data_IF_365563435350
#
_entry.id   IF_365563435350
#
_cell.length_a   1.000
_cell.length_b   1.000
_cell.length_c   1.000
_cell.angle_alpha   90.00
_cell.angle_beta   90.00
_cell.angle_gamma   90.00
#
_symmetry.space_group_name_H-M   'P 1'
#
loop_
_entity.id
_entity.type
_entity.pdbx_description
1 polymer ?
#
# COMPACT_ATOMS: atom_id res chain seq x y z
N UNK A 1 -34.45 -14.17 0.69
CA UNK A 1 -33.75 -14.73 0.43
C UNK A 1 -32.77 -16.07 0.66
N UNK A 2 -32.86 -17.65 0.94
CA UNK A 2 -32.34 -17.81 1.51
C UNK A 2 -31.03 -18.66 0.97
N UNK A 3 -29.94 -17.75 1.43
CA UNK A 3 -28.47 -17.97 1.03
C UNK A 3 -28.24 -19.09 2.40
N UNK A 4 -27.42 -19.88 1.55
CA UNK A 4 -26.99 -21.07 2.32
C UNK A 4 -26.01 -20.81 3.18
N UNK A 5 -25.23 -21.16 4.68
CA UNK A 5 -24.06 -21.09 5.66
C UNK A 5 -23.34 -20.58 4.97
N UNK A 6 -22.53 -19.61 5.16
CA UNK A 6 -20.92 -19.13 4.39
C UNK A 6 -19.87 -20.27 5.24
N UNK A 7 -18.88 -20.93 4.51
CA UNK A 7 -18.15 -21.58 4.90
C UNK A 7 -16.57 -20.62 5.61
N UNK A 8 -16.03 -20.88 6.41
CA UNK A 8 -14.66 -20.32 6.55
C UNK A 8 -13.47 -19.67 5.15
N UNK A 9 -13.45 -20.81 4.50
CA UNK A 9 -12.75 -20.26 3.36
C UNK A 9 -13.10 -20.27 2.56
N UNK A 10 -14.45 -20.37 2.12
CA UNK A 10 -15.48 -19.71 0.83
C UNK A 10 -15.23 -18.55 0.57
N UNK A 11 -15.33 -17.69 -0.87
CA UNK A 11 -15.25 -16.50 -0.79
C UNK A 11 -17.04 -16.44 -1.28
N UNK A 12 -17.27 -14.96 -1.07
CA UNK A 12 -18.60 -14.44 -1.33
C UNK A 12 -19.20 -14.82 -2.93
N UNK A 13 -17.97 -14.95 -3.98
CA UNK A 13 -18.34 -15.32 -5.14
C UNK A 13 -18.87 -16.20 -5.29
N UNK A 14 -18.49 -17.44 -4.66
CA UNK A 14 -19.10 -18.84 -4.22
C UNK A 14 -19.76 -18.65 -3.52
N UNK A 15 -20.60 -18.30 -2.44
CA UNK A 15 -21.68 -17.80 -1.63
C UNK A 15 -22.80 -17.59 -2.98
N UNK A 16 -22.52 -16.38 -3.72
CA UNK A 16 -23.65 -15.69 -4.79
C UNK A 16 -23.20 -17.08 -5.96
N UNK A 17 -22.49 -17.75 -6.37
CA UNK A 17 -22.44 -18.55 -7.28
C UNK A 17 -23.83 -20.28 -7.05
N UNK A 18 -23.79 -20.12 -5.54
CA UNK A 18 -24.26 -20.85 -4.92
C UNK A 18 -25.81 -21.05 -5.22
N UNK A 19 -26.06 -19.27 -4.38
CA UNK A 19 -27.37 -19.41 -4.57
C UNK A 19 -28.19 -19.01 -5.79
N UNK A 20 -27.26 -18.39 -6.99
CA UNK A 20 -27.85 -18.67 -8.34
C UNK A 20 -28.43 -19.95 -8.79
N UNK A 21 -26.95 -20.72 -8.57
CA UNK A 21 -27.59 -22.38 -8.68
C UNK A 21 -28.30 -22.41 -7.85
N UNK A 22 -29.22 -22.06 -7.16
CA UNK A 22 -30.10 -22.80 -6.06
C UNK A 22 -31.26 -22.05 -6.55
N UNK A 23 -31.71 -20.70 -6.92
CA UNK A 23 -32.51 -19.69 -7.76
C UNK A 23 -33.06 -20.32 -8.61
N UNK A 24 -32.54 -21.27 -9.60
CA UNK A 24 -32.56 -21.69 -11.13
C UNK A 24 -32.55 -20.86 -12.36
N UNK A 25 -32.30 -19.63 -11.73
CA UNK A 25 -32.27 -18.17 -12.63
C UNK A 25 -31.43 -18.49 -13.89
N UNK A 26 -31.91 -18.48 -15.06
CA UNK A 26 -30.89 -18.68 -16.42
C UNK A 26 -30.44 -17.24 -16.56
N UNK A 27 -30.50 -16.41 -16.04
CA UNK A 27 -30.01 -14.81 -15.83
C UNK A 27 -29.07 -14.60 -14.67
N UNK A 28 -27.25 -14.63 -14.92
CA UNK A 28 -26.45 -14.17 -13.98
C UNK A 28 -26.41 -12.79 -13.77
N UNK A 29 -27.31 -12.10 -14.73
CA UNK A 29 -27.12 -10.45 -14.34
C UNK A 29 -28.42 -10.18 -13.55
N UNK A 30 -29.41 -10.90 -13.62
CA UNK A 30 -31.03 -10.65 -12.76
C UNK A 30 -30.20 -11.74 -11.66
N UNK A 31 -29.67 -12.84 -11.19
CA UNK A 31 -29.58 -12.94 -9.82
C UNK A 31 -28.12 -12.41 -9.46
N UNK A 32 -27.34 -11.58 -9.97
CA UNK A 32 -26.72 -10.66 -9.97
C UNK A 32 -27.46 -9.64 -9.25
N UNK A 33 -27.92 -8.59 -9.66
CA UNK A 33 -28.99 -8.03 -9.28
C UNK A 33 -29.24 -7.82 -7.88
N UNK A 34 -29.95 -9.27 -7.57
CA UNK A 34 -30.84 -9.47 -6.91
C UNK A 34 -30.30 -9.71 -5.47
N UNK A 35 -28.66 -10.14 -6.08
CA UNK A 35 -27.80 -11.14 -4.75
C UNK A 35 -27.29 -9.89 -4.75
N UNK A 36 -26.31 -8.80 -5.16
CA UNK A 36 -25.34 -7.93 -4.35
C UNK A 36 -25.82 -6.36 -5.23
N UNK A 37 -26.99 -6.36 -5.73
CA UNK A 37 -27.35 -5.01 -6.02
C UNK A 37 -26.42 -4.59 -7.63
N UNK A 38 -26.10 -5.46 -8.18
CA UNK A 38 -25.18 -4.78 -9.57
C UNK A 38 -25.30 -5.80 -10.52
N UNK A 39 -25.36 -5.16 -11.48
CA UNK A 39 -25.81 -6.16 -12.71
C UNK A 39 -23.78 -6.91 -13.45
N UNK A 40 -22.67 -6.95 -12.87
CA UNK A 40 -21.80 -7.05 -13.11
C UNK A 40 -21.24 -7.58 -11.88
N UNK A 41 -21.92 -8.49 -11.05
CA UNK A 41 -21.13 -8.94 -9.64
C UNK A 41 -20.39 -10.21 -10.32
N UNK A 42 -21.00 -10.74 -11.57
CA UNK A 42 -20.15 -11.79 -12.09
C UNK A 42 -18.39 -12.01 -12.35
N UNK A 43 -18.32 -10.46 -12.85
CA UNK A 43 -17.10 -9.83 -13.13
C UNK A 43 -16.07 -9.86 -12.00
N UNK A 44 -16.45 -9.83 -10.83
CA UNK A 44 -15.71 -9.14 -9.46
C UNK A 44 -16.01 -10.24 -8.61
N UNK A 45 -15.25 -11.32 -8.85
CA UNK A 45 -15.31 -12.90 -8.01
C UNK A 45 -13.42 -12.73 -7.00
N UNK A 46 -13.28 -11.59 -7.47
CA UNK A 46 -11.96 -11.03 -6.46
C UNK A 46 -11.53 -10.14 -5.44
N UNK A 47 -12.03 -9.08 -5.75
CA UNK A 47 -12.78 -8.63 -4.30
C UNK A 47 -14.20 -8.30 -4.73
N UNK A 48 -14.96 -7.97 -4.01
CA UNK A 48 -16.03 -7.67 -3.76
C UNK A 48 -17.08 -6.45 -4.69
N UNK A 49 -17.71 -6.54 -5.16
CA UNK A 49 -18.67 -5.01 -5.89
C UNK A 49 -19.29 -3.99 -5.06
N UNK A 50 -19.89 -4.58 -4.03
CA UNK A 50 -20.41 -3.81 -3.34
C UNK A 50 -20.80 -5.33 -1.66
N UNK A 51 -20.38 -4.68 -0.27
CA UNK A 51 -20.56 -5.40 0.86
C UNK A 51 -21.92 -5.03 1.59
N UNK A 52 -22.80 -3.89 0.61
CA UNK A 52 -23.95 -3.44 1.54
C UNK A 52 -24.84 -4.50 1.92
N UNK A 53 -25.17 -5.52 0.36
CA UNK A 53 -26.17 -7.01 0.70
C UNK A 53 -25.49 -7.78 1.84
N UNK A 54 -24.70 -7.85 2.23
CA UNK A 54 -24.15 -8.11 3.60
C UNK A 54 -24.36 -7.86 4.79
N UNK A 55 -24.73 -6.58 4.63
CA UNK A 55 -25.95 -6.29 5.64
C UNK A 55 -27.45 -6.41 5.53
N UNK A 56 -27.97 -5.87 4.22
CA UNK A 56 -29.18 -6.17 4.06
C UNK A 56 -29.56 -8.38 3.79
N UNK A 57 -28.52 -8.93 3.80
CA UNK A 57 -29.12 -10.31 4.28
C UNK A 57 -28.74 -10.66 5.58
N UNK A 58 -28.37 -9.81 6.38
CA UNK A 58 -27.69 -10.18 8.04
C UNK A 58 -26.75 -11.06 8.18
N UNK A 59 -26.04 -11.21 6.94
CA UNK A 59 -24.56 -11.83 6.74
C UNK A 59 -23.43 -11.11 7.87
N UNK A 60 -23.79 -9.45 7.90
CA UNK A 60 -22.77 -8.83 8.52
C UNK A 60 -23.54 -7.36 9.06
N UNK A 61 -23.06 -7.33 10.48
CA UNK A 61 -23.32 -5.61 10.65
C UNK A 61 -22.58 -4.38 9.87
N UNK A 62 -23.09 -3.75 10.02
CA UNK A 62 -22.86 -2.11 8.98
C UNK A 62 -21.32 -2.14 9.55
N UNK A 63 -20.97 -2.31 10.42
CA UNK A 63 -19.43 -2.08 11.08
C UNK A 63 -18.54 -3.19 10.74
N UNK A 64 -18.70 -4.38 10.31
CA UNK A 64 -18.53 -5.57 10.22
C UNK A 64 -18.48 -5.87 9.09
N UNK A 65 -19.29 -5.60 8.02
CA UNK A 65 -19.09 -6.33 7.03
C UNK A 65 -17.79 -5.90 6.04
N UNK A 66 -16.93 -4.94 6.41
CA UNK A 66 -15.63 -4.85 5.84
C UNK A 66 -14.96 -5.99 6.36
N UNK A 67 -15.04 -6.76 7.31
CA UNK A 67 -14.29 -7.66 8.15
C UNK A 67 -14.54 -9.28 7.34
N UNK A 68 -15.75 -9.22 7.09
CA UNK A 68 -16.42 -10.57 6.33
C UNK A 68 -15.86 -10.50 4.72
N UNK A 69 -16.34 -9.14 4.27
CA UNK A 69 -15.56 -9.23 3.06
C UNK A 69 -14.25 -9.42 3.16
N UNK A 70 -12.76 -9.04 4.24
CA UNK A 70 -11.87 -9.08 3.93
C UNK A 70 -11.78 -10.59 4.17
N UNK A 71 -12.26 -11.85 5.24
CA UNK A 71 -12.34 -13.01 5.21
C UNK A 71 -12.45 -13.87 4.33
N UNK A 72 -13.84 -13.28 3.55
CA UNK A 72 -14.49 -14.03 2.12
C UNK A 72 -13.95 -13.54 0.93
N UNK A 73 -12.88 -12.85 0.80
CA UNK A 73 -11.63 -12.40 -0.58
C UNK A 73 -10.90 -12.18 -0.47
N UNK A 74 -9.76 -11.96 -1.65
CA UNK A 74 -8.73 -11.65 -1.86
C UNK A 74 -8.24 -10.18 -1.16
N UNK A 75 -8.91 -9.62 -0.25
CA UNK A 75 -8.56 -8.88 0.16
C UNK A 75 -7.86 -9.01 1.50
N UNK A 76 -7.95 -9.81 2.40
CA UNK A 76 -7.34 -10.63 3.57
C UNK A 76 -5.94 -10.80 2.34
N UNK A 77 -5.34 -11.00 1.39
CA UNK A 77 -3.87 -11.06 1.11
C UNK A 77 -3.36 -9.56 0.90
N UNK A 78 -4.04 -8.17 0.86
CA UNK A 78 -3.49 -7.13 0.53
C UNK A 78 -3.86 -5.97 1.21
N UNK A 79 -4.87 -6.57 2.31
CA UNK A 79 -5.21 -5.70 3.66
C UNK A 79 -3.63 -5.25 4.46
N UNK A 80 -3.00 -6.28 4.86
CA UNK A 80 -2.15 -6.16 5.60
C UNK A 80 -0.64 -5.01 5.27
N UNK A 81 -1.33 -4.38 3.76
CA UNK A 81 0.30 -4.00 2.98
C UNK A 81 -0.36 -2.29 2.99
N UNK A 82 -1.90 -2.10 3.20
CA UNK A 82 -2.03 -0.89 3.16
C UNK A 82 -2.13 0.01 4.54
N UNK A 83 -1.89 0.96 4.44
CA UNK A 83 -1.81 2.02 6.05
C UNK A 83 -3.16 1.85 5.97
N UNK A 84 -3.62 1.76 7.76
CA UNK A 84 -4.87 0.83 8.46
C UNK A 84 -5.34 2.58 8.39
N UNK A 85 -4.68 3.65 8.50
CA UNK A 85 -5.60 5.17 8.55
C UNK A 85 -6.33 5.22 6.78
N UNK A 86 -6.38 4.00 6.09
CA UNK A 86 -6.97 3.92 4.74
C UNK A 86 -8.54 2.98 4.90
N UNK A 87 -8.20 2.05 6.08
CA UNK A 87 -9.73 1.29 5.60
C UNK A 87 -11.37 1.56 6.16
N UNK A 88 -10.81 2.63 6.80
CA UNK A 88 -12.38 3.44 7.03
C UNK A 88 -13.19 4.17 5.82
N UNK A 89 -12.09 4.42 5.15
CA UNK A 89 -12.53 4.93 3.30
C UNK A 89 -12.79 4.33 2.51
N UNK A 90 -12.11 2.64 2.83
CA UNK A 90 -12.02 1.44 1.88
C UNK A 90 -13.54 0.64 2.66
N UNK A 91 -14.28 0.85 3.46
CA UNK A 91 -15.24 0.37 3.81
C UNK A 91 -16.10 1.00 3.19
N UNK A 92 -16.20 2.47 3.80
CA UNK A 92 -17.26 3.16 2.85
C UNK A 92 -17.26 3.21 1.65
N UNK A 93 -16.53 2.73 0.67
CA UNK A 93 -16.54 2.71 -0.70
C UNK A 93 -17.16 1.34 -1.25
N UNK A 94 -16.88 0.20 -0.45
CA UNK A 94 -17.26 -0.88 -0.54
C UNK A 94 -18.80 -0.48 -0.31
N UNK A 95 -19.12 -0.30 0.95
CA UNK A 95 -20.47 0.06 1.27
C UNK A 95 -21.58 0.64 0.50
N UNK A 96 -20.70 2.01 -0.05
CA UNK A 96 -21.49 2.76 -1.12
C UNK A 96 -21.50 2.29 -2.72
N UNK A 97 -21.30 1.08 -3.23
CA UNK A 97 -21.08 0.83 -4.67
C UNK A 97 -19.94 1.06 -4.82
N UNK A 98 -18.86 2.22 -4.71
CA UNK A 98 -17.99 2.46 -5.56
C UNK A 98 -16.56 1.59 -5.34
N UNK A 99 -16.53 0.20 -5.80
CA UNK A 99 -15.47 -1.09 -6.13
C UNK A 99 -14.11 0.25 -6.87
N UNK A 100 -14.09 0.92 -7.81
CA UNK A 100 -13.42 0.89 -8.92
C UNK A 100 -12.13 1.68 -7.95
N UNK A 101 -12.60 2.53 -6.94
CA UNK A 101 -11.96 3.17 -6.35
C UNK A 101 -11.55 2.90 -5.37
N UNK A 102 -11.87 1.24 -4.05
CA UNK A 102 -11.58 0.77 -3.39
C UNK A 102 -10.74 0.05 -3.52
N UNK A 103 -10.73 -0.53 -5.11
CA UNK A 103 -10.06 -1.13 -5.80
C UNK A 103 -8.47 -0.70 -5.64
N UNK A 104 -8.54 0.37 -6.18
CA UNK A 104 -7.17 1.14 -6.98
C UNK A 104 -7.07 1.53 -5.07
N UNK A 105 -6.95 1.68 -4.19
CA UNK A 105 -6.71 1.94 -2.64
C UNK A 105 -6.39 0.84 -2.01
N UNK A 106 -6.68 -0.79 -2.54
CA UNK A 106 -6.82 -1.73 -2.01
C UNK A 106 -5.38 -2.69 -2.30
N UNK A 107 -5.14 -2.55 -3.83
CA UNK A 107 -4.21 -3.20 -4.65
C UNK A 107 -2.73 -2.10 -4.88
N UNK A 108 -2.90 -0.96 -4.66
CA UNK A 108 -2.14 0.32 -4.73
C UNK A 108 -1.47 0.42 -5.76
N UNK A 109 -2.23 -0.38 -7.25
CA UNK A 109 -1.55 -0.29 -7.97
C UNK A 109 -1.19 0.60 -9.57
N UNK A 110 -0.33 0.87 -10.16
CA UNK A 110 -0.22 2.06 -10.79
C UNK A 110 -1.36 1.71 -11.79
N UNK A 111 -2.34 2.58 -12.57
CA UNK A 111 -3.02 2.40 -13.91
C UNK A 111 -2.85 1.45 -15.11
N UNK A 112 -1.95 1.34 -14.70
CA UNK A 112 -1.29 0.72 -16.27
C UNK A 112 -0.84 -0.51 -16.55
N UNK A 113 -1.16 -1.83 -15.52
CA UNK A 113 -1.61 -3.52 -15.32
C UNK A 113 -1.79 -3.87 -14.05
N UNK A 114 -2.84 -4.25 -13.84
CA UNK A 114 -3.30 -5.38 -12.48
C UNK A 114 -3.22 -6.17 -12.83
N UNK A 115 -2.81 -7.24 -11.62
CA UNK A 115 -2.29 -8.60 -11.85
C UNK A 115 -3.53 -9.15 -11.99
N UNK A 116 -4.06 -10.54 -12.54
CA UNK A 116 -4.97 -10.83 -13.24
C UNK A 116 -5.06 -11.87 -11.65
N UNK A 117 -6.73 -12.50 -11.49
CA UNK A 117 -6.96 -13.01 -10.80
C UNK A 117 -7.64 -14.26 -11.77
N UNK A 118 -6.94 -15.29 -11.68
CA UNK A 118 -7.89 -16.42 -12.43
C UNK A 118 -8.48 -17.10 -11.25
N UNK A 119 -9.47 -18.14 -11.85
CA UNK A 119 -10.20 -18.77 -10.37
C UNK A 119 -9.59 -19.94 -10.50
N UNK A 120 -9.20 -20.18 -9.13
CA UNK A 120 -8.10 -21.63 -8.90
C UNK A 120 -8.65 -22.76 -8.11
N UNK A 121 -8.59 -23.83 -8.44
CA UNK A 121 -8.80 -24.57 -7.42
C UNK A 121 -8.54 -26.57 -7.50
N UNK A 122 -8.17 -26.98 -6.34
CA UNK A 122 -7.36 -28.26 -5.93
C UNK A 122 -8.64 -29.31 -6.16
N UNK A 123 -8.68 -30.35 -7.30
CA UNK A 123 -9.38 -31.28 -7.43
C UNK A 123 -9.81 -32.28 -6.36
N UNK A 124 -9.21 -32.25 -5.16
CA UNK A 124 -8.97 -33.32 -3.80
C UNK A 124 -9.95 -32.07 -3.05
N UNK A 125 -10.04 -30.98 -2.71
CA UNK A 125 -10.51 -30.07 -2.08
C UNK A 125 -11.97 -30.27 -2.67
N UNK A 126 -12.07 -30.41 -4.12
CA UNK A 126 -13.82 -30.11 -4.35
C UNK A 126 -14.03 -31.61 -3.90
N UNK A 127 -13.84 -32.77 -4.08
CA UNK A 127 -14.01 -33.96 -3.72
C UNK A 127 -14.43 -34.29 -2.24
N UNK A 128 -13.59 -33.60 -1.26
CA UNK A 128 -13.88 -33.29 0.21
C UNK A 128 -14.99 -32.39 0.24
N UNK A 129 -15.08 -31.40 0.10
CA UNK A 129 -16.58 -30.80 0.09
C UNK A 129 -17.36 -30.98 -0.15
N UNK A 130 -17.70 -31.66 -1.92
CA UNK A 130 -18.81 -32.53 -1.92
C UNK A 130 -19.44 -33.87 -1.29
N UNK A 131 -18.02 -34.36 -0.11
CA UNK A 131 -18.49 -35.40 0.99
C UNK A 131 -19.12 -34.77 2.13
N UNK A 132 -18.31 -33.83 2.49
CA UNK A 132 -19.11 -32.79 3.94
C UNK A 132 -20.32 -32.45 3.50
N UNK A 133 -20.26 -31.64 2.53
CA UNK A 133 -21.17 -30.50 2.56
C UNK A 133 -22.33 -30.65 1.51
N UNK A 134 -21.91 -31.39 0.29
CA UNK A 134 -22.88 -32.09 -1.04
C UNK A 134 -22.79 -31.04 -1.63
N UNK A 135 -21.89 -29.93 -1.92
CA UNK A 135 -21.21 -28.33 -2.35
C UNK A 135 -19.52 -28.56 -2.31
N UNK A 136 -19.00 -28.15 -4.01
CA UNK A 136 -17.68 -27.38 -3.52
C UNK A 136 -17.85 -25.96 -3.87
N UNK A 137 -17.15 -25.27 -3.37
CA UNK A 137 -17.02 -23.49 -3.40
C UNK A 137 -15.80 -23.26 -3.44
N UNK A 138 -15.29 -22.15 -3.86
CA UNK A 138 -14.31 -21.17 -4.43
C UNK A 138 -13.59 -20.91 -2.92
N UNK A 139 -12.65 -21.53 -2.31
CA UNK A 139 -12.08 -21.49 -1.45
C UNK A 139 -10.79 -20.18 -1.46
N UNK A 140 -11.02 -18.85 -0.24
CA UNK A 140 -10.27 -18.21 -0.44
C UNK A 140 -8.72 -17.92 -0.82
N UNK A 141 -7.89 -19.15 0.15
CA UNK A 141 -6.90 -19.56 -0.17
C UNK A 141 -6.21 -19.79 -1.63
N UNK A 142 -6.66 -20.70 -2.04
CA UNK A 142 -6.54 -20.55 -3.72
C UNK A 142 -6.28 -19.50 -4.32
N UNK A 143 -7.58 -18.51 -3.97
CA UNK A 143 -7.94 -16.82 -4.57
C UNK A 143 -6.34 -16.16 -4.73
N UNK A 144 -5.38 -16.20 -3.41
CA UNK A 144 -4.36 -15.36 -3.81
C UNK A 144 -3.59 -14.99 -4.94
N UNK A 145 -3.04 -14.26 -4.76
CA UNK A 145 -2.38 -13.93 -5.91
C UNK A 145 -1.10 -14.98 -6.66
N UNK A 146 -0.39 -15.40 -5.44
CA UNK A 146 1.03 -16.12 -5.57
C UNK A 146 0.91 -17.55 -5.46
N UNK A 147 -0.76 -18.14 -4.86
CA UNK A 147 -0.90 -19.12 -4.36
C UNK A 147 -0.90 -19.78 -5.58
N UNK A 148 -0.13 -21.00 -5.64
CA UNK A 148 -0.14 -21.62 -6.46
C UNK A 148 -0.37 -23.45 -6.64
N UNK A 149 -0.38 -23.51 -5.56
CA UNK A 149 0.32 -24.42 -4.87
C UNK A 149 -0.51 -24.70 -3.45
N UNK A 150 -2.23 -26.06 -3.53
CA UNK A 150 -2.68 -26.40 -2.39
C UNK A 150 -2.53 -26.50 -1.47
N UNK A 151 -2.42 -25.49 -0.02
CA UNK A 151 -2.00 -26.23 1.30
C UNK A 151 -2.38 -27.36 2.11
N UNK A 152 -3.03 -27.51 1.41
CA UNK A 152 -4.13 -28.73 2.75
C UNK A 152 -3.44 -30.20 2.03
N UNK A 153 -3.53 -30.07 0.32
CA UNK A 153 -3.43 -31.30 -0.54
C UNK A 153 -2.04 -31.54 -1.29
N UNK A 154 -1.52 -30.67 -1.42
CA UNK A 154 -0.01 -30.53 -1.84
C UNK A 154 -0.29 -30.76 -2.81
N UNK A 155 -0.89 -30.11 -4.06
CA UNK A 155 -1.61 -30.45 -5.48
C UNK A 155 -1.36 -29.36 -5.88
N UNK A 156 -0.60 -29.09 -7.28
CA UNK A 156 -1.02 -28.07 -8.26
C UNK A 156 -2.15 -27.48 -8.13
N UNK A 157 -2.30 -25.98 -8.06
CA UNK A 157 -3.53 -25.75 -8.37
C UNK A 157 -4.34 -25.70 -9.81
N UNK A 158 -5.77 -26.63 -10.42
CA UNK A 158 -6.32 -26.04 -11.49
C UNK A 158 -6.48 -24.58 -11.71
N UNK A 159 -6.88 -23.96 -12.96
CA UNK A 159 -7.28 -23.00 -12.73
C UNK A 159 -8.13 -22.53 -14.21
N UNK A 160 -9.03 -21.22 -14.20
CA UNK A 160 -9.28 -20.53 -15.40
C UNK A 160 -9.46 -19.11 -15.58
N UNK A 161 -8.63 -18.96 -16.85
CA UNK A 161 -8.44 -17.50 -16.96
C UNK A 161 -9.72 -16.72 -18.03
N UNK A 162 -9.53 -15.03 -17.07
CA UNK A 162 -10.26 -14.30 -17.42
C UNK A 162 -11.34 -14.13 -16.23
N UNK A 163 -12.35 -13.13 -16.97
CA UNK A 163 -13.56 -12.71 -16.07
C UNK A 163 -14.50 -13.68 -17.06
N UNK A 164 -15.47 -14.00 -16.06
CA UNK A 164 -16.60 -14.73 -16.75
C UNK A 164 -17.73 -13.73 -16.38
N UNK A 165 -18.55 -13.95 -17.28
CA UNK A 165 -20.25 -13.52 -17.60
C UNK A 165 -21.34 -14.03 -17.10
N UNK A 166 -20.85 -15.44 -16.38
CA UNK A 166 -21.53 -16.31 -15.63
C UNK A 166 -21.48 -16.64 -14.46
N UNK A 167 -22.37 -17.08 -13.46
CA UNK A 167 -21.01 -17.47 -11.99
C UNK A 167 -20.96 -18.78 -12.29
N UNK A 168 -19.88 -19.29 -11.75
CA UNK A 168 -19.23 -20.63 -12.07
C UNK A 168 -19.12 -20.92 -10.49
N UNK A 169 -18.96 -22.23 -10.39
CA UNK A 169 -18.69 -23.21 -9.21
C UNK A 169 -17.47 -23.77 -9.40
N UNK A 170 -16.54 -24.30 -8.35
CA UNK A 170 -15.50 -25.05 -9.01
C UNK A 170 -15.81 -26.38 -9.98
N UNK A 171 -17.20 -27.18 -9.40
CA UNK A 171 -17.01 -28.54 -10.22
C UNK A 171 -17.63 -28.41 -11.40
N UNK A 172 -18.16 -27.10 -11.97
CA UNK A 172 -18.29 -26.86 -13.46
C UNK A 172 -16.82 -26.62 -14.04
N UNK A 173 -16.28 -26.28 -13.65
CA UNK A 173 -15.00 -25.83 -14.20
C UNK A 173 -13.86 -27.00 -14.40
N UNK A 174 -14.18 -28.30 -13.58
CA UNK A 174 -13.14 -29.31 -14.10
C UNK A 174 -12.70 -29.22 -15.38
N UNK A 175 -13.88 -29.69 -16.63
CA UNK A 175 -13.60 -30.10 -17.77
C UNK A 175 -12.94 -28.84 -18.52
N UNK A 176 -12.99 -27.10 -17.79
CA UNK A 176 -12.39 -26.06 -18.77
C UNK A 176 -11.20 -25.68 -18.06
N UNK A 177 -10.45 -26.58 -17.61
CA UNK A 177 -9.01 -26.54 -17.30
C UNK A 177 -8.00 -26.21 -17.47
N UNK A 178 -6.99 -25.37 -17.70
CA UNK A 178 -6.04 -24.48 -18.13
C UNK A 178 -4.61 -25.51 -17.77
N UNK A 179 -3.42 -25.46 -18.89
CA UNK A 179 -2.44 -26.68 -18.69
C UNK A 179 -1.44 -26.38 -17.13
N UNK A 180 -1.53 -27.44 -16.60
CA UNK A 180 -0.81 -27.41 -15.36
C UNK A 180 0.42 -26.75 -15.37
N UNK A 181 0.87 -26.00 -14.36
CA UNK A 181 2.10 -25.48 -14.11
C UNK A 181 3.08 -26.97 -14.04
N UNK A 182 4.75 -26.30 -14.69
CA UNK A 182 5.32 -28.03 -15.04
C UNK A 182 5.54 -28.17 -13.74
N UNK A 183 5.89 -29.33 -13.04
CA UNK A 183 6.08 -30.42 -12.08
C UNK A 183 7.53 -29.94 -11.27
N UNK A 184 8.37 -29.49 -11.61
CA UNK A 184 9.95 -28.66 -11.41
C UNK A 184 9.84 -27.90 -10.42
N UNK A 185 8.71 -27.28 -10.44
CA UNK A 185 8.76 -25.93 -10.11
C UNK A 185 8.03 -26.01 -8.53
N UNK A 186 7.77 -27.32 -7.90
CA UNK A 186 6.33 -27.51 -6.85
C UNK A 186 7.00 -26.69 -5.74
N UNK A 187 8.39 -26.96 -4.90
CA UNK A 187 8.50 -26.15 -3.97
C UNK A 187 8.77 -24.75 -4.13
N UNK A 188 8.66 -23.68 -5.04
CA UNK A 188 8.82 -22.72 -5.51
C UNK A 188 7.27 -22.58 -5.32
N UNK A 189 6.02 -23.43 -6.01
CA UNK A 189 5.10 -22.75 -5.37
C UNK A 189 4.76 -23.10 -4.26
N UNK A 190 4.82 -23.99 -3.46
CA UNK A 190 4.49 -24.27 -1.81
C UNK A 190 5.41 -23.13 -1.07
N UNK A 191 5.95 -22.45 -1.45
CA UNK A 191 7.21 -21.20 -0.77
C UNK A 191 6.36 -20.38 -0.82
N UNK A 192 5.77 -19.48 -2.19
CA UNK A 192 4.84 -18.97 -2.39
C UNK A 192 3.06 -18.87 -1.88
N UNK A 193 2.68 -19.91 -1.68
CA UNK A 193 1.72 -20.34 -1.48
C UNK A 193 1.54 -19.88 0.33
N UNK A 194 2.69 -20.63 0.80
CA UNK A 194 2.43 -20.37 2.01
C UNK A 194 3.21 -18.89 3.20
N UNK A 195 3.82 -18.21 1.93
CA UNK A 195 4.38 -16.80 2.63
C UNK A 195 3.09 -16.05 2.01
N UNK A 196 2.20 -16.20 1.23
CA UNK A 196 1.06 -15.77 0.90
C UNK A 196 0.07 -16.01 1.69
N UNK A 197 -0.05 -17.22 1.81
CA UNK A 197 -0.89 -17.33 3.45
C UNK A 197 -0.74 -16.49 4.37
N UNK A 198 0.35 -16.82 5.35
CA UNK A 198 0.91 -15.82 6.32
C UNK A 198 0.59 -14.41 5.96
N UNK A 199 0.96 -13.62 5.07
CA UNK A 199 0.88 -12.79 4.93
C UNK A 199 -0.51 -11.97 5.03
N UNK A 200 -1.94 -13.43 4.53
CA UNK A 200 -2.93 -12.57 4.38
C UNK A 200 -3.52 -12.82 6.32
N UNK A 201 -2.94 -13.25 6.73
CA UNK A 201 -3.52 -13.54 8.47
C UNK A 201 -3.12 -12.69 9.24
N UNK A 202 -2.06 -11.93 8.62
CA UNK A 202 -1.49 -10.48 9.60
C UNK A 202 -2.80 -9.38 8.96
N UNK A 203 -2.53 -8.65 10.69
CA UNK A 203 -3.28 -7.47 10.97
C UNK A 203 -3.09 -6.12 9.90
N UNK A 204 -1.79 -6.01 9.87
CA UNK A 204 -0.68 -4.99 9.58
C UNK A 204 0.70 -5.06 9.20
N UNK A 205 1.42 -4.85 8.22
CA UNK A 205 2.62 -5.39 7.44
C UNK A 205 3.76 -3.88 7.97
N UNK A 206 4.64 -4.34 8.60
CA UNK A 206 5.90 -3.44 8.65
C UNK A 206 6.86 -3.40 7.49
N UNK A 207 6.21 -2.16 6.99
CA UNK A 207 7.33 -2.51 5.55
C UNK A 207 8.74 -2.10 5.51
N UNK A 208 9.12 -1.74 6.44
CA UNK A 208 9.95 -1.21 6.88
C UNK A 208 11.08 -2.37 7.69
N UNK A 209 10.93 -3.25 8.61
CA UNK A 209 11.13 -4.01 8.95
C UNK A 209 11.45 -5.59 8.14
N UNK A 210 10.44 -5.76 7.03
CA UNK A 210 10.32 -6.72 6.61
C UNK A 210 11.90 -6.23 5.31
N UNK A 211 11.76 -4.86 4.65
CA UNK A 211 12.97 -4.74 3.89
C UNK A 211 14.00 -4.62 4.66
N UNK A 212 14.15 -4.27 6.33
CA UNK A 212 15.05 -4.95 6.46
C UNK A 212 15.79 -6.23 6.74
N UNK A 213 15.16 -6.74 6.76
CA UNK A 213 15.25 -8.42 7.00
C UNK A 213 15.59 -9.06 5.59
N UNK A 214 15.02 -8.36 4.52
CA UNK A 214 14.96 -8.57 3.05
C UNK A 214 16.46 -8.34 2.69
N UNK A 215 17.19 -6.96 3.11
CA UNK A 215 17.89 -6.57 2.78
C UNK A 215 19.76 -7.09 4.06
N UNK A 216 19.26 -7.78 5.11
CA UNK A 216 20.03 -8.66 5.87
C UNK A 216 20.31 -10.34 4.96
N UNK A 217 19.09 -10.97 4.66
CA UNK A 217 19.26 -11.72 3.92
C UNK A 217 19.79 -12.06 2.89
N UNK A 218 19.64 -11.09 2.08
CA UNK A 218 20.44 -10.69 0.56
C UNK A 218 21.90 -10.27 0.87
N UNK A 219 22.55 -9.81 1.99
CA UNK A 219 23.33 -9.82 2.68
C UNK A 219 24.38 -11.03 2.93
N UNK A 220 23.36 -11.57 3.87
CA UNK A 220 24.10 -13.00 3.80
C UNK A 220 24.61 -13.91 3.11
N UNK A 221 23.33 -14.18 1.88
CA UNK A 221 23.19 -14.49 0.22
C UNK A 221 24.90 -14.44 -0.65
N UNK A 222 25.49 -13.05 0.22
CA UNK A 222 26.36 -12.65 -1.06
C UNK A 222 26.03 -11.96 -2.28
N UNK A 223 24.43 -11.54 -2.01
CA UNK A 223 23.72 -10.81 -3.47
C UNK A 223 24.49 -9.28 -3.63
N UNK A 224 24.49 -8.36 -2.49
CA UNK A 224 24.65 -7.29 -1.93
C UNK A 224 26.03 -7.07 -0.75
N UNK A 225 26.72 -6.20 -0.49
CA UNK A 225 27.69 -6.42 0.20
C UNK A 225 27.62 -4.74 1.01
N UNK A 226 26.22 -4.33 0.87
CA UNK A 226 25.85 -2.85 1.59
C UNK A 226 24.38 -2.78 1.56
N UNK A 227 23.85 -2.56 2.75
CA UNK A 227 22.38 -1.98 2.49
C UNK A 227 22.47 -0.57 1.95
N UNK A 228 23.20 0.03 2.37
CA UNK A 228 23.17 1.37 1.83
C UNK A 228 23.04 1.72 0.09
N UNK A 229 24.03 1.08 -0.48
CA UNK A 229 24.29 1.30 -1.43
C UNK A 229 23.66 0.70 -2.73
N UNK A 230 23.11 0.76 -4.08
CA UNK A 230 22.12 0.15 -5.05
C UNK A 230 23.32 -0.84 -5.77
N UNK A 231 23.36 -1.64 -5.92
CA UNK A 231 23.98 -2.74 -7.19
C UNK A 231 22.72 -3.41 -7.56
N UNK A 232 22.30 -2.71 -8.66
CA UNK A 232 21.00 -2.53 -9.81
C UNK A 232 21.59 -4.45 -10.83
N UNK A 233 22.59 -4.70 -10.83
CA UNK A 233 23.39 -5.51 -11.88
C UNK A 233 23.43 -6.75 -11.27
N UNK A 234 23.82 -6.92 -10.14
CA UNK A 234 24.02 -7.98 -9.36
C UNK A 234 22.76 -8.16 -8.60
N UNK A 235 21.77 -7.32 -8.39
CA UNK A 235 20.26 -8.27 -7.97
C UNK A 235 19.46 -8.82 -9.24
N UNK A 236 20.04 -8.23 -10.83
CA UNK A 236 19.02 -8.22 -11.45
C UNK A 236 19.59 -9.78 -11.96
N UNK A 237 21.00 -10.11 -12.05
CA UNK A 237 21.62 -11.35 -11.87
C UNK A 237 21.01 -12.71 -11.41
N UNK A 238 21.21 -11.97 -9.94
CA UNK A 238 20.98 -12.85 -8.97
C UNK A 238 19.23 -13.31 -9.06
N UNK A 239 18.36 -12.49 -9.47
CA UNK A 239 17.04 -12.50 -9.49
C UNK A 239 16.85 -14.03 -11.04
N UNK A 240 17.59 -13.15 -11.99
CA UNK A 240 17.30 -13.69 -13.42
C UNK A 240 17.78 -15.94 -13.42
N UNK A 241 18.32 -15.79 -12.38
CA UNK A 241 19.47 -17.13 -12.01
C UNK A 241 18.72 -18.01 -10.78
N UNK A 242 17.63 -16.97 -10.20
CA UNK A 242 16.72 -17.96 -8.85
C UNK A 242 15.43 -18.68 -9.60
N UNK A 243 15.22 -19.80 -8.92
CA UNK A 243 14.40 -20.95 -9.43
C UNK A 243 12.92 -19.67 -9.63
N UNK A 244 12.52 -18.73 -9.13
CA UNK A 244 11.21 -18.02 -8.82
C UNK A 244 11.75 -17.48 -10.30
N UNK A 245 12.14 -17.06 -10.66
CA UNK A 245 12.21 -16.31 -11.77
C UNK A 245 11.83 -16.89 -13.05
N UNK A 246 12.21 -18.64 -13.13
CA UNK A 246 11.55 -19.70 -14.09
C UNK A 246 10.11 -19.76 -14.02
N UNK A 247 10.18 -19.70 -12.40
CA UNK A 247 8.66 -20.20 -12.20
C UNK A 247 7.49 -19.17 -12.56
N UNK A 248 8.39 -17.83 -12.67
CA UNK A 248 7.07 -16.72 -13.07
C UNK A 248 7.74 -16.35 -14.29
N UNK A 249 8.06 -17.32 -15.19
CA UNK A 249 8.10 -16.96 -16.58
C UNK A 249 6.93 -17.86 -17.06
N UNK A 250 6.64 -19.31 -16.82
CA UNK A 250 5.48 -20.20 -17.41
C UNK A 250 3.83 -19.46 -16.19
N UNK A 251 4.18 -18.81 -15.75
CA UNK A 251 3.52 -18.28 -14.08
C UNK A 251 2.36 -17.15 -15.74
N UNK A 252 1.30 -18.37 -14.83
CA UNK A 252 0.00 -17.11 -15.72
C UNK A 252 -0.60 -16.16 -15.05
N UNK A 253 -1.88 -15.56 -15.40
CA UNK A 253 -2.14 -14.31 -14.97
C UNK A 253 -1.15 -13.18 -15.04
N UNK A 254 -0.22 -12.72 -15.55
CA UNK A 254 0.55 -12.05 -15.84
C UNK A 254 1.47 -11.72 -14.92
N UNK A 255 1.89 -12.84 -13.74
CA UNK A 255 3.11 -12.97 -12.76
C UNK A 255 4.03 -13.06 -13.41
N UNK A 256 4.24 -13.42 -14.95
CA UNK A 256 5.43 -13.35 -16.03
C UNK A 256 6.24 -12.17 -15.70
N UNK A 257 6.00 -11.21 -15.71
CA UNK A 257 5.92 -9.43 -15.86
C UNK A 257 7.35 -9.51 -15.11
N UNK A 258 6.95 -10.15 -13.79
CA UNK A 258 8.20 -9.67 -12.72
C UNK A 258 9.48 -10.64 -12.71
N UNK A 259 9.14 -11.71 -14.13
CA UNK A 259 10.48 -12.50 -13.85
C UNK A 259 11.83 -11.99 -14.09
N UNK A 260 12.05 -10.42 -14.56
CA UNK A 260 13.26 -10.39 -14.63
C UNK A 260 13.60 -9.43 -13.83
N UNK A 261 13.00 -9.16 -12.40
CA UNK A 261 13.51 -8.24 -11.31
C UNK A 261 13.47 -7.21 -11.38
N UNK A 262 13.11 -6.49 -12.43
CA UNK A 262 13.74 -4.79 -12.57
C UNK A 262 12.82 -3.92 -11.52
N UNK A 263 11.96 -4.51 -10.96
CA UNK A 263 11.14 -3.98 -9.62
C UNK A 263 11.82 -3.81 -8.39
N UNK A 264 12.70 -4.93 -8.12
CA UNK A 264 13.37 -5.26 -7.17
C UNK A 264 14.03 -3.94 -6.43
N UNK A 265 15.12 -3.47 -6.76
CA UNK A 265 15.84 -2.18 -6.86
C UNK A 265 15.18 -1.31 -6.25
N UNK A 266 14.02 -0.48 -7.40
CA UNK A 266 12.93 0.57 -6.99
C UNK A 266 12.37 -0.15 -5.61
N UNK A 267 12.00 -1.36 -5.20
CA UNK A 267 10.42 -1.51 -4.19
C UNK A 267 11.61 -1.31 -2.94
N UNK A 268 13.03 -1.88 -2.96
CA UNK A 268 13.78 -1.60 -1.75
C UNK A 268 14.55 -0.31 -1.60
N UNK A 269 14.84 0.50 -2.32
CA UNK A 269 15.92 1.53 -2.32
C UNK A 269 15.00 2.79 -2.37
N UNK A 270 14.00 2.73 -3.35
CA UNK A 270 12.97 3.84 -3.66
C UNK A 270 11.87 3.90 -3.12
N UNK A 271 12.10 3.00 -2.13
CA UNK A 271 10.17 2.84 -1.18
C UNK A 271 9.41 3.23 -2.19
N UNK A 272 9.01 3.13 -3.57
CA UNK A 272 7.93 3.16 -4.57
C UNK A 272 6.73 1.88 -4.05
N UNK A 273 5.39 2.97 -4.13
CA UNK A 273 4.17 2.16 -3.58
C UNK A 273 4.22 0.66 -3.05
N UNK A 274 4.20 0.36 -1.72
CA UNK A 274 4.05 -0.84 -1.16
C UNK A 274 3.08 -2.06 -2.36
N UNK A 275 3.52 -2.56 -2.75
CA UNK A 275 2.63 -3.73 -3.18
C UNK A 275 2.61 -5.02 -2.89
N UNK A 276 1.72 -5.67 -2.13
CA UNK A 276 1.49 -7.30 -1.80
C UNK A 276 2.21 -8.19 -2.34
N UNK A 277 1.96 -8.24 -3.70
CA UNK A 277 2.74 -9.49 -4.82
C UNK A 277 3.93 -8.88 -4.50
N UNK A 278 4.74 -7.97 -4.44
CA UNK A 278 6.12 -7.93 -4.90
C UNK A 278 6.97 -8.32 -3.51
N UNK A 279 6.29 -7.90 -2.36
CA UNK A 279 6.79 -7.95 -1.43
C UNK A 279 7.09 -9.47 -1.24
N UNK A 280 5.71 -10.30 -1.19
CA UNK A 280 5.66 -11.57 -1.48
C UNK A 280 6.52 -12.87 -2.14
N UNK A 281 6.59 -12.19 -3.56
CA UNK A 281 7.33 -12.74 -4.22
C UNK A 281 9.02 -12.67 -4.22
N UNK A 282 9.20 -11.36 -3.60
CA UNK A 282 10.99 -11.13 -3.42
C UNK A 282 11.10 -11.66 -2.39
N UNK A 283 10.08 -12.01 -0.82
CA UNK A 283 10.22 -13.01 -0.13
C UNK A 283 10.79 -14.43 -0.28
N UNK A 284 9.70 -14.93 -0.99
CA UNK A 284 9.93 -15.86 -1.64
C UNK A 284 11.42 -16.87 -2.51
N UNK A 285 11.94 -15.39 -3.13
CA UNK A 285 12.80 -16.10 -3.32
C UNK A 285 14.09 -15.95 -2.75
N UNK A 286 14.55 -15.76 -1.52
CA UNK A 286 15.32 -15.27 -0.49
C UNK A 286 16.44 -16.72 0.23
N UNK A 287 16.03 -17.79 -0.44
CA UNK A 287 16.78 -19.21 -0.18
C UNK A 287 15.97 -19.83 0.80
N UNK A 288 15.18 -20.40 0.95
CA UNK A 288 14.58 -20.84 2.04
C UNK A 288 14.72 -22.03 2.30
N UNK A 289 15.33 -23.37 3.17
CA UNK A 289 15.17 -24.60 3.28
C UNK A 289 13.87 -25.06 3.16
N UNK A 290 12.77 -24.64 3.42
CA UNK A 290 11.42 -25.03 3.50
C UNK A 290 10.16 -24.38 3.28
N UNK A 291 9.25 -24.29 2.87
CA UNK A 291 7.92 -23.57 2.57
C UNK A 291 7.40 -22.62 4.56
N UNK A 292 7.33 -23.73 5.54
CA UNK A 292 7.33 -23.25 6.39
C UNK A 292 8.37 -22.80 7.77
N UNK A 293 9.74 -22.14 6.99
CA UNK A 293 10.79 -21.72 7.68
C UNK A 293 10.34 -20.14 6.56
N UNK A 294 10.28 -19.83 5.53
CA UNK A 294 9.61 -19.16 4.55
C UNK A 294 8.63 -18.29 5.31
N UNK A 295 7.38 -18.75 5.88
CA UNK A 295 6.45 -18.15 6.08
C UNK A 295 6.63 -18.04 7.88
N UNK A 296 7.35 -18.35 8.57
CA UNK A 296 7.62 -18.16 9.90
C UNK A 296 8.18 -16.65 9.78
N UNK A 297 9.34 -16.96 9.19
CA UNK A 297 10.31 -15.72 8.97
C UNK A 297 9.65 -14.57 8.77
N UNK A 298 8.82 -14.58 7.50
CA UNK A 298 8.40 -13.62 7.04
C UNK A 298 6.98 -13.04 7.80
N UNK A 299 6.22 -13.43 8.40
CA UNK A 299 5.65 -13.64 9.90
C UNK A 299 6.34 -12.57 11.10
N UNK A 300 7.52 -13.05 11.15
CA UNK A 300 8.68 -11.97 12.16
C UNK A 300 8.64 -10.70 12.09
N UNK A 301 9.45 -11.00 10.61
CA UNK A 301 9.66 -9.63 9.60
C UNK A 301 8.82 -8.54 9.65
N UNK A 302 7.62 -9.05 9.14
CA UNK A 302 6.03 -8.64 9.30
C UNK A 302 5.44 -8.04 10.32
N UNK A 303 6.07 -8.44 11.23
CA UNK A 303 5.39 -8.07 12.60
C UNK A 303 6.28 -7.54 13.84
N UNK A 304 7.13 -6.99 13.10
CA UNK A 304 8.32 -6.52 13.57
C UNK A 304 8.45 -6.68 15.16
N UNK A 305 8.60 -8.38 15.37
CA UNK A 305 9.14 -9.08 16.28
C UNK A 305 10.54 -9.07 15.90
N UNK A 306 11.03 -9.03 17.28
CA UNK A 306 12.72 -9.07 17.38
C UNK A 306 12.86 -11.03 16.93
N UNK A 307 13.51 -10.86 15.91
CA UNK A 307 14.19 -12.46 16.17
C UNK A 307 14.55 -12.87 16.78
N UNK A 308 13.55 -14.00 17.87
CA UNK A 308 14.09 -14.69 18.82
C UNK A 308 14.40 -16.00 18.69
N UNK A 309 15.32 -16.83 18.39
CA UNK A 309 15.87 -18.08 18.66
C UNK A 309 15.83 -19.10 17.96
N UNK A 310 17.33 -19.29 17.79
CA UNK A 310 18.11 -20.59 18.43
C UNK A 310 19.54 -20.93 18.24
N UNK A 311 20.20 -20.39 19.86
CA UNK A 311 21.22 -20.60 20.05
C UNK A 311 22.34 -19.96 19.83
N UNK A 312 22.17 -18.72 18.92
CA UNK A 312 22.68 -18.11 18.80
C UNK A 312 22.65 -16.39 19.06
N UNK A 313 22.47 -15.60 20.06
CA UNK A 313 22.36 -14.64 20.65
C UNK A 313 23.61 -13.96 19.97
N UNK A 314 23.34 -13.30 18.17
CA UNK A 314 24.51 -12.36 18.11
C UNK A 314 23.81 -10.48 19.12
N UNK A 315 24.44 -11.03 19.89
CA UNK A 315 24.29 -9.88 21.27
C UNK A 315 24.94 -8.63 20.77
N UNK A 316 25.06 -8.27 19.60
CA UNK A 316 25.20 -6.79 19.02
C UNK A 316 23.37 -6.22 18.38
N UNK A 317 22.89 -6.08 19.75
CA UNK A 317 22.17 -5.18 20.08
C UNK A 317 23.36 -3.94 20.63
N UNK A 318 24.31 -3.51 19.39
CA UNK A 318 24.35 -1.99 19.53
C UNK A 318 22.82 -1.72 18.76
N UNK A 319 22.14 -1.38 19.57
CA UNK A 319 21.01 -0.58 19.85
C UNK A 319 21.43 0.31 18.26
N UNK A 320 21.26 -0.02 16.82
CA UNK A 320 21.76 0.96 15.97
C UNK A 320 21.03 2.47 16.46
N UNK A 321 21.76 3.20 16.85
CA UNK A 321 21.76 4.64 17.28
C UNK A 321 20.61 5.32 17.05
N UNK A 322 19.34 4.99 17.44
CA UNK A 322 18.16 6.17 17.17
C UNK A 322 19.18 7.18 16.59
N UNK A 323 19.26 7.42 15.13
CA UNK A 323 20.00 8.13 14.48
C UNK A 323 20.20 10.30 15.17
N UNK A 324 20.86 9.79 16.13
CA UNK A 324 20.70 11.08 16.97
C UNK A 324 21.10 11.83 16.32
N UNK A 325 20.37 13.36 15.61
CA UNK A 325 20.97 14.27 14.98
C UNK A 325 21.92 14.65 15.69
N UNK A 326 23.50 14.67 15.32
CA UNK A 326 24.75 14.59 15.46
C UNK A 326 24.17 15.97 16.67
N UNK A 327 24.80 16.31 17.53
CA UNK A 327 25.03 17.51 18.28
C UNK A 327 25.76 18.85 17.67
N UNK A 328 26.45 18.56 16.81
CA UNK A 328 26.85 19.73 15.57
C UNK A 328 25.65 20.10 14.89
N UNK A 329 24.79 18.92 13.98
CA UNK A 329 23.34 19.59 13.67
C UNK A 329 22.41 19.98 14.46
N UNK A 330 22.56 19.85 15.63
CA UNK A 330 21.56 20.51 16.56
C UNK A 330 21.73 22.20 17.39
N UNK A 331 23.16 22.18 17.35
CA UNK A 331 23.38 23.49 17.21
C UNK A 331 23.42 24.40 16.01
N UNK A 332 23.56 23.93 14.83
CA UNK A 332 23.84 24.39 13.40
C UNK A 332 22.09 25.19 13.28
N UNK A 333 21.23 24.01 13.11
CA UNK A 333 20.14 24.39 13.00
C UNK A 333 19.39 25.19 14.35
N UNK A 334 19.68 25.30 15.45
CA UNK A 334 19.27 26.34 16.74
C UNK A 334 19.77 27.55 15.86
N UNK A 335 21.08 27.97 15.24
CA UNK A 335 21.56 29.19 14.54
C UNK A 335 21.45 29.55 13.25
N UNK A 336 21.02 28.66 12.38
CA UNK A 336 20.77 28.76 11.13
C UNK A 336 19.47 29.37 10.85
N UNK A 337 19.49 30.65 9.77
CA UNK A 337 18.35 31.17 9.83
C UNK A 337 17.84 31.06 8.09
N UNK A 338 18.25 29.87 7.24
CA UNK A 338 17.57 29.66 6.45
C UNK A 338 18.30 27.79 6.45
N UNK A 339 17.50 27.26 5.19
CA UNK A 339 18.18 25.64 4.57
C UNK A 339 19.45 25.83 3.99
N UNK A 340 19.78 26.91 3.76
CA UNK A 340 20.91 27.24 2.60
C UNK A 340 21.95 27.30 3.31
N UNK A 341 22.01 28.28 4.70
CA UNK A 341 22.75 28.35 5.69
C UNK A 341 23.35 27.36 6.54
N UNK A 342 22.11 26.94 6.71
CA UNK A 342 22.55 24.95 7.64
C UNK A 342 23.13 24.19 6.63
N UNK A 343 22.79 23.81 5.42
CA UNK A 343 23.95 23.29 4.36
C UNK A 343 25.10 23.83 4.24
N UNK A 344 25.41 24.75 4.27
CA UNK A 344 26.67 25.66 4.03
C UNK A 344 27.88 25.27 5.44
N UNK A 345 26.96 25.57 6.58
CA UNK A 345 27.22 25.57 8.10
C UNK A 345 27.95 23.64 8.29
N UNK A 346 27.01 22.97 7.85
CA UNK A 346 27.04 21.67 7.51
C UNK A 346 27.74 21.03 6.51
N UNK A 347 28.14 21.42 5.77
CA UNK A 347 29.06 21.30 4.54
C UNK A 347 28.38 19.92 3.85
N UNK A 348 26.87 20.10 4.02
CA UNK A 348 25.85 18.68 3.73
C UNK A 348 24.75 19.13 2.35
N UNK A 349 24.82 17.92 1.60
CA UNK A 349 23.53 18.38 0.91
C UNK A 349 22.20 18.53 0.86
N UNK A 350 21.40 19.18 0.14
CA UNK A 350 20.23 19.41 0.78
C UNK A 350 19.15 18.11 1.73
N UNK A 351 19.19 16.93 0.69
CA UNK A 351 18.54 15.38 1.15
C UNK A 351 19.41 15.11 2.34
N UNK A 352 20.54 15.10 2.25
CA UNK A 352 21.02 14.74 3.97
C UNK A 352 20.31 15.57 5.31
N UNK A 353 20.80 16.84 5.17
CA UNK A 353 19.92 17.62 5.95
C UNK A 353 18.06 16.98 6.35
N UNK A 354 17.29 16.95 5.04
CA UNK A 354 16.19 16.61 5.00
C UNK A 354 15.88 14.77 5.73
N UNK A 355 16.95 14.47 5.54
CA UNK A 355 17.37 13.04 6.49
C UNK A 355 17.22 13.18 7.62
N UNK A 356 17.87 14.47 8.29
CA UNK A 356 18.19 14.74 9.68
C UNK A 356 16.90 14.90 10.40
N UNK A 357 16.34 15.79 9.70
CA UNK A 357 15.02 16.38 9.86
C UNK A 357 13.63 15.63 10.05
N UNK A 358 13.75 14.63 9.20
CA UNK A 358 13.16 13.37 9.23
C UNK A 358 12.83 12.13 10.69
N UNK A 359 14.49 12.06 10.68
CA UNK A 359 14.73 11.27 12.00
C UNK A 359 14.00 11.69 13.16
N UNK A 360 13.97 13.08 13.34
CA UNK A 360 13.27 14.36 14.92
C UNK A 360 12.84 15.04 14.05
N UNK A 361 11.32 14.42 14.46
CA UNK A 361 9.93 15.56 14.04
C UNK A 361 10.37 16.39 15.00
N UNK A 362 10.44 15.94 15.97
CA UNK A 362 10.06 17.40 17.09
C UNK A 362 11.12 18.74 16.77
N UNK A 363 12.40 18.40 16.69
CA UNK A 363 13.34 19.54 16.25
C UNK A 363 12.97 20.09 14.66
N UNK A 364 12.78 19.13 14.00
CA UNK A 364 11.85 19.93 12.93
C UNK A 364 10.97 20.68 12.99
N UNK A 365 9.82 20.29 13.76
CA UNK A 365 9.15 21.07 14.14
C UNK A 365 8.94 22.45 14.81
N UNK A 366 10.07 22.45 16.05
CA UNK A 366 10.85 23.87 16.33
C UNK A 366 11.41 24.80 15.44
N UNK A 367 12.09 24.27 14.70
CA UNK A 367 13.29 24.59 13.93
C UNK A 367 12.13 25.10 12.89
N UNK A 368 11.13 24.80 12.08
CA UNK A 368 10.16 25.56 11.63
C UNK A 368 9.52 26.38 11.70
N UNK A 369 9.05 26.39 13.03
CA UNK A 369 8.39 27.27 14.09
C UNK A 369 8.92 28.88 13.76
N UNK A 370 10.25 28.27 14.70
CA UNK A 370 11.37 29.90 14.63
C UNK A 370 11.37 30.23 13.14
N UNK A 371 11.82 29.39 12.18
CA UNK A 371 12.28 30.18 10.54
C UNK A 371 10.93 30.97 10.01
N UNK A 372 9.43 30.18 10.46
CA UNK A 372 8.33 31.00 10.19
C UNK A 372 8.32 32.11 11.20
N UNK A 373 8.62 32.39 11.97
CA UNK A 373 8.54 33.77 13.29
C UNK A 373 9.63 34.89 12.93
N UNK A 374 10.81 34.29 12.45
CA UNK A 374 11.97 35.07 12.05
C UNK A 374 11.44 35.52 10.96
N UNK A 375 10.98 35.11 9.71
CA UNK A 375 10.82 35.37 8.48
C UNK A 375 9.44 36.82 8.43
N UNK A 376 8.39 36.16 9.16
CA UNK A 376 7.09 37.49 9.77
C UNK A 376 8.11 38.45 10.19
N UNK A 377 8.90 38.45 11.12
CA UNK A 377 9.57 39.64 12.11
C UNK A 377 10.30 40.05 10.99
N UNK A 378 10.68 39.65 9.95
CA UNK A 378 12.14 39.99 8.47
C UNK A 378 10.96 40.60 7.42
N UNK A 379 9.76 40.12 7.55
CA UNK A 379 8.90 41.07 6.44
C UNK A 379 8.01 41.92 6.72
N UNK A 380 7.65 42.22 8.43
CA UNK A 380 7.14 43.04 8.89
C UNK A 380 8.25 44.41 9.21
N UNK A 381 9.60 44.03 9.19
CA UNK A 381 10.54 45.16 9.41
C UNK A 381 10.38 45.85 8.20
N UNK A 382 10.91 44.66 7.23
CA UNK A 382 10.84 45.90 5.47
C UNK A 382 10.20 46.34 5.46
N UNK A 383 8.56 45.95 5.60
CA UNK A 383 7.04 46.79 5.50
C UNK A 383 7.74 48.02 5.68
N UNK A 384 7.42 48.19 7.60
CA UNK A 384 7.87 49.25 7.89
C UNK A 384 9.05 50.00 7.52
N UNK A 385 10.12 49.73 7.45
CA UNK A 385 10.97 50.47 6.79
C UNK A 385 11.14 51.17 4.97
N UNK A 386 10.15 50.10 4.32
CA UNK A 386 9.79 50.76 3.20
C UNK A 386 8.96 51.84 3.60
N UNK A 387 7.68 51.90 3.99
CA UNK A 387 6.83 52.67 4.60
C UNK A 387 7.33 54.33 5.37
N UNK A 388 8.57 54.26 6.04
CA UNK A 388 9.43 54.96 6.95
C UNK A 388 10.30 55.84 5.85
N UNK A 389 10.54 55.82 4.69
CA UNK A 389 11.03 55.59 3.55
C UNK A 389 10.02 56.75 2.13
N UNK A 390 8.99 56.00 2.22
CA UNK A 390 7.95 56.22 1.55
C UNK A 390 6.71 56.36 1.82
N UNK A 391 5.83 57.19 2.37
CA UNK A 391 4.49 57.01 3.13
C UNK A 391 3.63 56.82 2.19
N UNK A 392 3.68 56.62 0.81
CA UNK A 392 2.59 56.43 -0.16
C UNK A 392 2.82 54.92 -0.84
N UNK A 393 3.62 54.41 -0.79
CA UNK A 393 3.78 53.28 -1.05
C UNK A 393 3.14 52.17 -0.84
N UNK A 394 2.21 51.24 -1.91
CA UNK A 394 1.58 50.65 -1.43
C UNK A 394 2.59 48.75 -1.16
N UNK A 395 1.74 48.00 0.06
CA UNK A 395 2.04 47.26 0.74
C UNK A 395 2.67 45.59 -0.56
N UNK A 396 1.82 45.91 -1.94
CA UNK A 396 2.58 45.20 -3.29
C UNK A 396 3.52 45.49 -3.50
N UNK A 397 3.53 47.12 -3.80
CA UNK A 397 5.16 47.65 -3.95
C UNK A 397 6.25 47.41 -3.07
N UNK A 398 5.65 47.61 -1.55
CA UNK A 398 7.35 47.49 -0.41
C UNK A 398 7.29 45.68 -0.46
N UNK A 399 7.29 45.16 -0.92
CA UNK A 399 7.00 43.34 -0.58
C UNK A 399 6.81 42.25 -1.72
N UNK A 400 7.56 41.64 -1.56
CA UNK A 400 7.42 39.81 -2.66
C UNK A 400 6.16 39.46 -2.62
N UNK A 401 5.27 39.00 -3.33
CA UNK A 401 4.42 38.35 -3.60
C UNK A 401 4.44 37.15 -2.36
N UNK A 402 5.22 36.56 -2.35
CA UNK A 402 5.32 35.69 -1.43
C UNK A 402 5.26 35.98 0.26
N UNK A 403 6.11 37.29 0.19
CA UNK A 403 6.28 37.65 1.69
C UNK A 403 4.87 38.43 2.28
N UNK A 404 4.06 38.96 1.12
CA UNK A 404 2.49 39.04 1.93
C UNK A 404 1.71 38.14 1.70
N UNK A 405 2.15 37.19 1.16
CA UNK A 405 1.30 35.87 1.43
C UNK A 405 1.72 35.38 2.67
N UNK A 406 2.54 35.45 2.98
CA UNK A 406 3.35 34.96 4.78
C UNK A 406 3.13 35.61 5.69
N UNK A 407 2.75 36.92 5.48
CA UNK A 407 2.24 37.96 6.83
C UNK A 407 0.47 37.88 6.70
N UNK A 408 -0.13 37.39 5.72
CA UNK A 408 -1.78 37.53 5.94
C UNK A 408 -2.00 36.29 6.54
N UNK A 409 -1.17 34.88 5.59
CA UNK A 409 -1.52 34.00 6.79
C UNK A 409 -0.88 33.80 8.39
N UNK A 410 0.39 34.21 8.69
CA UNK A 410 0.82 34.19 9.93
C UNK A 410 1.03 35.30 10.46
N UNK A 411 0.49 36.55 10.57
CA UNK A 411 0.53 37.63 11.13
C UNK A 411 -0.73 38.99 10.92
N UNK A 412 -1.76 38.56 10.16
CA UNK A 412 -2.84 39.07 10.03
C UNK A 412 -3.67 40.47 10.89
N UNK A 413 -3.29 40.51 11.93
CA UNK A 413 -3.61 41.49 12.84
C UNK A 413 -2.50 42.83 12.62
N UNK A 414 -1.20 42.08 13.04
CA UNK A 414 -0.10 43.33 12.67
C UNK A 414 -0.23 43.83 11.48
N UNK A 415 -0.25 42.96 10.22
CA UNK A 415 -0.27 43.66 8.76
C UNK A 415 -1.50 44.63 8.37
N UNK A 416 -2.88 44.65 9.15
CA UNK A 416 -3.77 45.32 9.05
C UNK A 416 -3.52 46.36 9.85
N UNK A 417 -2.84 46.37 11.11
CA UNK A 417 -2.50 47.78 12.29
C UNK A 417 -2.00 48.22 11.21
N UNK A 418 -0.80 48.03 10.16
CA UNK A 418 0.68 48.74 9.61
C UNK A 418 -0.61 49.24 8.26
N UNK A 419 -1.15 48.71 7.99
CA UNK A 419 -2.05 48.77 6.58
C UNK A 419 -3.14 49.43 6.69
N UNK A 420 -3.71 49.96 8.02
CA UNK A 420 -4.64 50.23 8.31
C UNK A 420 -4.05 52.26 8.80
N UNK A 421 -3.30 52.46 9.03
CA UNK A 421 -2.22 53.64 9.29
C UNK A 421 -2.49 54.42 8.09
N UNK A 422 -1.90 53.39 6.95
CA UNK A 422 -2.24 53.90 5.45
C UNK A 422 -2.98 54.47 4.85
N UNK A 423 -4.24 53.88 4.99
CA UNK A 423 -5.47 54.20 4.73
C UNK A 423 -6.20 55.48 5.13
N UNK A 424 -5.75 56.16 6.40
CA UNK A 424 -5.96 57.33 7.16
C UNK A 424 -4.77 58.48 6.60
N UNK A 425 -3.77 58.21 5.56
CA UNK A 425 -2.94 59.03 4.92
C UNK A 425 -3.23 59.55 3.83
N UNK A 426 -4.41 59.06 3.24
CA UNK A 426 -4.43 59.23 1.38
C UNK A 426 -5.43 60.01 1.37
N UNK A 427 -4.97 61.41 0.80
CA UNK A 427 -5.58 62.77 0.48
C UNK A 427 -6.91 62.36 -0.28
N UNK A 428 -7.77 62.56 -0.10
CA UNK A 428 -9.16 62.79 -0.83
C UNK A 428 -8.99 62.62 -2.01
N UNK A 429 -9.56 61.41 -2.90
CA UNK A 429 -9.86 61.51 -4.04
C UNK A 429 -10.08 62.74 -4.60
N UNK A 430 -9.60 63.72 -5.57
CA UNK A 430 -9.86 64.48 -6.26
C UNK A 430 -11.39 64.01 -6.81
N UNK A 431 -12.77 64.61 -7.08
CA UNK A 431 -13.92 64.64 -7.51
C UNK A 431 -13.21 64.75 -9.07
N UNK A 432 -13.81 64.01 -10.24
CA UNK A 432 -13.07 63.97 -11.56
C UNK A 432 -14.20 65.00 -12.39
N UNK A 433 -13.40 65.92 -13.34
CA UNK A 433 -14.18 67.36 -13.23
C UNK A 433 -15.28 67.00 -14.15
N UNK A 434 -16.59 66.62 -14.09
CA UNK A 434 -17.76 66.44 -14.75
C UNK A 434 -17.28 67.80 -15.77
N UNK A 435 -18.19 67.50 -16.93
CA UNK A 435 -18.50 68.97 -18.05
C UNK A 435 -16.67 68.66 -19.09
N UNK A 436 -17.68 68.93 -20.42
CA UNK A 436 -18.72 69.39 -20.91
C UNK A 436 -18.38 69.80 -22.29
#
# INVERSE_FOLDING_TARGET
>A
MNLPAIENDETLYSLCATAHSMSASSSSQRSSLSLIGTLHGTLQHDLPASIQWLVECRLAETDTASKVARRHSIAAYYFPFVSPCRYPLISDLWLGGKTTHARRLIQSSSRTLPVAHPLKWCEACIEEDLRKLGRSYWHVAHQFPTTWRCSRHDFSLAYIEGRHKRWLLPLSCLLQRSAPLPSGSAAMASILSTVGETASQLESVQITSIRQATLNRLQAMGVIHSTRRVHHDRILAWFRSNPLSTFLRQAPAGLARFSEGEWIAPMLWRQKRSNAVRWVLLWSALDWSTSAEAGAFFCDAASALPIVRAGQVELFDEALPIPETPSKVSSVLESASSYEEAMRLLQVPRNQLVRWLEADPEMRARWRQRLQKERVENALQRLISSFLRNPSISSAAALSSADLRLLKSHAPREYEAITSRLASFRPRQRSLPLDG
#
